data_IF_848100039649
#
_entry.id   IF_848100039649
#
_cell.length_a   1.000
_cell.length_b   1.000
_cell.length_c   1.000
_cell.angle_alpha   90.00
_cell.angle_beta   90.00
_cell.angle_gamma   90.00
#
_symmetry.space_group_name_H-M   'P 1'
#
loop_
_entity.id
_entity.type
_entity.pdbx_description
1 polymer ?
#
# COMPACT_ATOMS: atom_id res chain seq x y z
N UNK A 1 -10.10 -89.75 -13.49
CA UNK A 1 -8.98 -89.16 -13.28
C UNK A 1 -8.62 -87.94 -14.14
N UNK A 2 -8.90 -86.40 -13.66
CA UNK A 2 -8.49 -85.84 -14.45
C UNK A 2 -8.36 -84.52 -13.49
N UNK A 3 -7.42 -83.84 -13.68
CA UNK A 3 -6.34 -82.93 -12.46
C UNK A 3 -6.95 -81.55 -13.15
N UNK A 4 -7.18 -80.55 -12.36
CA UNK A 4 -7.50 -78.96 -13.12
C UNK A 4 -6.23 -78.30 -13.09
N UNK A 5 -5.66 -77.57 -14.31
CA UNK A 5 -5.05 -76.55 -14.10
C UNK A 5 -5.16 -75.24 -13.49
N UNK A 6 -5.05 -74.95 -12.05
CA UNK A 6 -4.75 -73.44 -12.23
C UNK A 6 -4.32 -72.47 -13.49
N UNK A 7 -5.17 -71.37 -13.20
CA UNK A 7 -4.83 -70.42 -14.06
C UNK A 7 -4.65 -69.30 -13.23
N UNK A 8 -2.91 -68.96 -13.30
CA UNK A 8 -2.11 -67.66 -12.70
C UNK A 8 -2.91 -66.12 -13.10
N UNK A 9 -3.52 -66.15 -12.50
CA UNK A 9 -3.74 -64.42 -13.00
C UNK A 9 -3.03 -63.50 -12.43
N UNK A 10 -2.14 -62.93 -13.76
CA UNK A 10 -1.19 -62.12 -13.09
C UNK A 10 -1.78 -60.67 -12.88
N UNK A 11 -2.07 -60.10 -11.48
CA UNK A 11 -2.65 -58.33 -11.70
C UNK A 11 -1.39 -57.95 -12.05
N UNK A 12 -1.14 -57.34 -12.86
CA UNK A 12 -0.41 -55.72 -13.02
C UNK A 12 -0.60 -54.40 -12.34
N UNK A 13 -0.53 -54.37 -11.56
CA UNK A 13 -0.87 -52.88 -10.66
C UNK A 13 0.18 -51.87 -11.55
N UNK A 14 -0.46 -51.27 -11.90
CA UNK A 14 -0.19 -49.56 -12.75
C UNK A 14 -0.21 -49.00 -11.21
N UNK A 15 1.35 -49.08 -11.16
CA UNK A 15 1.78 -47.80 -10.01
C UNK A 15 1.89 -46.56 -11.02
N UNK A 16 0.50 -45.80 -11.23
CA UNK A 16 1.11 -44.07 -11.54
C UNK A 16 1.62 -43.68 -10.63
N UNK A 17 2.72 -42.67 -10.71
CA UNK A 17 3.07 -41.98 -10.18
C UNK A 17 1.80 -41.14 -9.73
N UNK A 18 1.58 -40.42 -8.15
CA UNK A 18 0.33 -39.76 -7.25
C UNK A 18 1.77 -38.67 -8.16
N UNK A 19 1.38 -37.75 -8.81
CA UNK A 19 1.56 -35.98 -9.18
C UNK A 19 1.26 -35.18 -7.80
N UNK A 20 2.63 -35.44 -6.97
CA UNK A 20 2.45 -34.36 -5.83
C UNK A 20 1.94 -33.13 -6.19
N UNK A 21 0.64 -33.30 -6.41
CA UNK A 21 -0.43 -31.74 -6.07
C UNK A 21 -0.19 -30.63 -4.51
N UNK A 22 1.23 -30.56 -5.33
CA UNK A 22 1.79 -29.30 -4.43
C UNK A 22 0.53 -28.74 -3.82
N UNK A 23 -0.13 -28.78 -2.39
CA UNK A 23 -0.83 -27.94 -1.59
C UNK A 23 -0.46 -26.19 -1.63
N UNK A 24 -1.25 -25.92 -2.22
CA UNK A 24 -0.87 -24.41 -2.54
C UNK A 24 -1.66 -24.06 -1.46
N UNK A 25 -1.63 -24.29 -0.47
CA UNK A 25 -3.36 -23.56 0.59
C UNK A 25 -3.03 -24.44 1.94
N UNK A 26 -1.57 -24.08 2.66
CA UNK A 26 -1.76 -23.74 3.63
C UNK A 26 -1.94 -22.57 4.66
N UNK A 27 -2.73 -22.35 5.50
CA UNK A 27 -2.66 -21.03 6.63
C UNK A 27 -0.76 -20.40 6.08
N UNK A 28 -0.94 -19.56 6.32
CA UNK A 28 0.55 -18.66 6.50
C UNK A 28 0.78 -19.54 8.25
N UNK A 29 1.58 -20.44 8.31
CA UNK A 29 1.31 -20.76 9.98
C UNK A 29 1.10 -20.06 10.68
N UNK A 30 0.57 -20.05 11.67
CA UNK A 30 0.26 -19.25 12.96
C UNK A 30 1.69 -19.58 13.56
N UNK A 31 2.89 -19.02 13.45
CA UNK A 31 3.84 -19.54 14.49
C UNK A 31 3.68 -19.62 15.40
N UNK A 32 3.97 -20.71 16.46
CA UNK A 32 3.76 -20.86 17.87
C UNK A 32 4.29 -19.68 18.58
N UNK A 33 4.40 -19.08 19.34
CA UNK A 33 5.18 -18.29 19.80
C UNK A 33 6.55 -18.65 19.85
N UNK A 34 6.90 -18.24 18.81
CA UNK A 34 8.82 -18.49 18.44
C UNK A 34 9.45 -18.55 19.57
N UNK A 35 10.42 -19.25 19.84
CA UNK A 35 11.63 -19.19 20.80
C UNK A 35 12.22 -17.91 20.69
N UNK A 36 12.62 -17.34 21.67
CA UNK A 36 13.38 -15.96 21.87
C UNK A 36 14.85 -16.08 20.69
N UNK A 37 14.65 -14.93 19.64
CA UNK A 37 15.80 -15.20 18.89
C UNK A 37 16.77 -13.19 19.27
N UNK A 38 17.73 -14.06 19.62
CA UNK A 38 18.78 -12.74 19.78
C UNK A 38 19.90 -13.19 18.28
N UNK A 39 20.88 -12.24 18.75
CA UNK A 39 21.94 -11.98 17.81
C UNK A 39 22.33 -13.47 17.61
N UNK A 40 22.53 -14.00 18.45
CA UNK A 40 23.07 -15.66 18.25
C UNK A 40 22.48 -16.18 17.93
N UNK A 41 20.73 -16.34 17.55
CA UNK A 41 19.88 -17.27 16.56
C UNK A 41 20.09 -16.28 15.36
N UNK A 42 19.85 -15.10 15.29
CA UNK A 42 20.07 -14.55 14.12
C UNK A 42 21.08 -14.49 12.98
N UNK A 43 22.16 -15.18 13.69
CA UNK A 43 23.45 -15.33 13.22
C UNK A 43 23.48 -16.38 12.72
N UNK A 44 23.09 -17.51 13.36
CA UNK A 44 22.76 -19.00 12.84
C UNK A 44 21.81 -19.53 11.50
N UNK A 45 20.87 -18.54 11.90
CA UNK A 45 19.86 -18.55 11.00
C UNK A 45 20.14 -17.55 9.50
N UNK A 46 21.21 -17.08 10.02
CA UNK A 46 22.02 -16.08 8.66
C UNK A 46 20.60 -14.86 7.90
N UNK A 47 19.72 -14.23 8.88
CA UNK A 47 18.15 -13.73 8.59
C UNK A 47 18.07 -12.96 9.84
N UNK A 48 18.04 -11.58 9.76
CA UNK A 48 17.52 -10.58 10.43
C UNK A 48 16.14 -10.53 10.00
N UNK A 49 14.75 -10.65 10.54
CA UNK A 49 13.22 -10.22 10.01
C UNK A 49 13.27 -8.80 11.07
N UNK A 50 13.05 -7.95 10.29
CA UNK A 50 12.71 -6.80 9.76
C UNK A 50 11.65 -6.26 9.65
N UNK A 51 10.45 -6.03 10.79
CA UNK A 51 9.24 -5.67 10.64
C UNK A 51 9.10 -3.93 10.20
N UNK A 52 8.32 -3.62 9.06
CA UNK A 52 8.30 -2.37 8.89
C UNK A 52 7.24 -1.93 8.67
N UNK A 53 6.82 -0.38 8.70
CA UNK A 53 5.50 -0.03 8.59
C UNK A 53 5.25 0.31 6.86
N UNK A 54 3.75 0.08 6.77
CA UNK A 54 3.51 -0.12 5.24
C UNK A 54 3.36 1.37 4.48
N UNK A 55 4.76 1.60 4.38
CA UNK A 55 4.86 2.52 3.62
C UNK A 55 6.18 2.63 2.04
N UNK A 56 6.11 3.01 0.92
CA UNK A 56 6.82 2.79 0.14
C UNK A 56 8.11 3.61 -0.08
N UNK A 57 8.06 4.44 0.79
CA UNK A 57 8.92 5.33 0.95
C UNK A 57 10.36 5.67 2.06
N UNK A 58 9.52 4.60 2.94
CA UNK A 58 10.21 4.57 4.41
C UNK A 58 11.39 3.34 3.92
N UNK A 59 10.64 1.66 3.69
CA UNK A 59 11.77 0.99 3.84
C UNK A 59 11.67 0.20 2.45
N UNK A 60 11.40 1.41 1.28
CA UNK A 60 11.68 0.71 -0.34
C UNK A 60 13.11 1.06 -1.04
N UNK A 61 13.11 -0.18 -1.98
CA UNK A 61 14.28 -0.06 -3.03
C UNK A 61 13.34 -0.08 -4.76
N UNK A 62 13.98 0.62 -5.59
CA UNK A 62 13.64 0.78 -6.87
C UNK A 62 14.92 0.85 -7.39
N UNK A 63 14.50 -0.53 -8.26
CA UNK A 63 15.44 -1.07 -9.38
C UNK A 63 17.27 -1.68 -8.91
N UNK A 64 17.24 -1.51 -7.64
CA UNK A 64 18.74 -1.45 -6.81
C UNK A 64 19.00 -0.69 -5.98
N UNK A 65 18.26 0.43 -6.38
CA UNK A 65 18.34 2.00 -5.52
C UNK A 65 17.57 1.88 -4.03
N UNK A 66 17.78 1.81 -3.10
CA UNK A 66 17.57 2.02 -1.75
C UNK A 66 16.33 3.85 -1.67
N UNK A 67 15.71 3.87 -1.59
CA UNK A 67 15.26 5.39 -1.71
C UNK A 67 14.22 6.15 -0.25
N UNK A 68 14.30 4.84 0.65
CA UNK A 68 13.94 5.23 2.29
C UNK A 68 14.94 5.72 3.14
N UNK A 69 14.68 6.22 3.68
CA UNK A 69 15.11 6.81 5.22
C UNK A 69 16.00 5.53 5.94
N UNK A 70 14.42 4.24 6.10
CA UNK A 70 14.68 3.83 6.90
C UNK A 70 15.71 2.67 6.13
N UNK A 71 15.52 2.20 5.17
CA UNK A 71 15.95 1.13 4.56
C UNK A 71 17.54 0.77 4.01
N UNK A 72 18.19 2.46 3.76
CA UNK A 72 19.28 3.02 4.12
C UNK A 72 19.93 2.73 5.13
N UNK A 73 18.74 2.68 6.26
CA UNK A 73 19.80 2.58 7.82
C UNK A 73 19.75 1.54 8.24
N UNK A 74 18.65 0.50 7.54
CA UNK A 74 18.73 -0.46 7.62
C UNK A 74 19.81 -2.08 6.65
N UNK A 75 19.63 -0.73 5.67
CA UNK A 75 21.25 -1.82 5.03
C UNK A 75 22.48 -1.35 5.86
N UNK A 76 23.02 -0.48 6.14
CA UNK A 76 24.06 0.05 6.54
C UNK A 76 24.37 -0.68 8.06
N UNK A 77 22.72 -1.10 8.54
CA UNK A 77 23.56 -1.94 9.74
C UNK A 77 23.40 -3.12 9.59
N UNK A 78 22.66 -3.82 8.24
CA UNK A 78 23.05 -5.04 8.01
C UNK A 78 24.79 -5.34 7.26
N UNK A 79 25.58 -4.36 6.77
CA UNK A 79 26.54 -4.36 6.73
C UNK A 79 27.79 -3.84 8.16
N UNK A 80 26.73 -3.42 8.96
CA UNK A 80 27.59 -3.54 10.25
C UNK A 80 27.72 -5.04 10.82
N UNK A 81 26.65 -5.55 11.20
CA UNK A 81 26.55 -7.08 11.68
C UNK A 81 27.08 -7.73 10.93
N UNK A 82 27.79 -7.67 9.28
CA UNK A 82 28.82 -8.00 9.26
C UNK A 82 29.89 -7.93 8.73
N UNK A 83 30.04 -7.30 9.33
CA UNK A 83 31.65 -6.40 9.16
C UNK A 83 33.03 -7.34 9.55
N UNK A 84 32.50 -8.30 9.94
CA UNK A 84 33.53 -9.55 10.27
C UNK A 84 32.96 -11.16 10.20
N UNK A 85 31.98 -11.06 9.71
CA UNK A 85 31.67 -12.09 8.68
C UNK A 85 32.36 -13.23 7.11
N UNK A 86 32.73 -14.01 7.75
CA UNK A 86 33.28 -15.00 6.97
C UNK A 86 32.16 -15.02 5.27
N UNK A 87 32.80 -15.48 4.42
CA UNK A 87 32.21 -15.28 2.51
C UNK A 87 30.93 -16.24 3.18
N UNK A 88 29.83 -16.77 3.12
CA UNK A 88 28.62 -17.37 2.57
C UNK A 88 27.94 -17.66 4.16
N UNK A 89 28.32 -16.53 5.54
CA UNK A 89 28.05 -16.37 6.26
C UNK A 89 27.16 -15.11 6.92
N UNK A 90 27.05 -14.57 6.13
CA UNK A 90 26.18 -13.13 6.13
C UNK A 90 24.89 -13.04 6.59
N UNK A 91 24.93 -12.37 7.09
CA UNK A 91 23.40 -11.71 7.84
C UNK A 91 22.38 -11.02 6.74
N UNK A 92 21.57 -11.68 6.74
CA UNK A 92 20.51 -10.93 5.32
C UNK A 92 18.91 -10.30 6.21
N UNK A 93 18.94 -9.50 5.35
CA UNK A 93 17.61 -8.59 5.80
C UNK A 93 16.38 -9.32 5.29
N UNK A 94 15.26 -10.00 5.50
CA UNK A 94 14.55 -10.08 5.22
C UNK A 94 12.81 -8.39 5.86
N UNK A 95 12.45 -7.86 4.93
CA UNK A 95 12.10 -6.99 5.46
C UNK A 95 10.40 -7.89 5.50
N UNK A 96 9.58 -7.19 6.52
CA UNK A 96 8.22 -7.65 6.64
C UNK A 96 7.13 -6.38 6.31
N UNK A 97 6.60 -5.82 5.74
CA UNK A 97 5.55 -4.90 6.52
C UNK A 97 4.62 -5.37 6.79
N UNK A 98 4.10 -4.22 8.12
CA UNK A 98 3.18 -4.29 8.34
C UNK A 98 2.59 -3.14 9.06
N UNK A 99 1.03 -3.27 9.04
CA UNK A 99 0.14 -1.87 9.06
C UNK A 99 0.68 -1.51 10.41
N UNK A 100 0.86 0.27 10.68
CA UNK A 100 1.68 0.59 11.96
C UNK A 100 1.08 0.23 13.27
N UNK A 101 0.01 0.12 13.15
CA UNK A 101 -0.31 -0.46 14.83
C UNK A 101 -0.51 -1.77 14.73
N UNK A 102 0.09 -2.72 13.95
CA UNK A 102 0.35 -3.93 14.35
C UNK A 102 1.71 -4.40 14.64
N UNK A 103 2.53 -3.25 14.39
CA UNK A 103 3.95 -3.71 14.38
C UNK A 103 4.75 -4.23 15.86
N UNK A 104 4.20 -3.65 17.06
CA UNK A 104 4.52 -3.98 17.70
C UNK A 104 4.05 -5.21 18.61
N UNK A 105 2.58 -5.24 18.17
CA UNK A 105 1.94 -6.68 18.39
C UNK A 105 2.71 -7.25 17.62
N UNK A 106 2.97 -7.47 16.62
CA UNK A 106 3.85 -8.28 15.85
C UNK A 106 4.85 -8.88 16.09
N UNK A 107 5.86 -7.73 17.04
CA UNK A 107 7.09 -8.32 17.20
C UNK A 107 6.67 -8.99 18.30
N UNK A 108 6.15 -8.74 19.39
CA UNK A 108 5.56 -9.39 20.28
C UNK A 108 5.52 -11.13 20.55
N UNK A 109 4.70 -11.39 19.21
CA UNK A 109 4.29 -12.69 19.03
C UNK A 109 5.38 -13.10 17.81
N UNK A 110 6.38 -12.96 17.72
CA UNK A 110 8.01 -12.95 17.33
C UNK A 110 7.76 -13.27 16.18
N UNK A 111 7.19 -12.75 15.25
CA UNK A 111 7.05 -12.70 13.57
C UNK A 111 8.13 -11.75 12.82
N UNK A 112 8.92 -11.33 13.90
CA UNK A 112 10.30 -10.28 13.59
C UNK A 112 11.02 -10.29 14.90
N UNK A 113 12.17 -9.91 14.43
CA UNK A 113 13.07 -9.87 15.12
C UNK A 113 13.44 -8.24 15.73
N UNK A 114 13.39 -7.31 14.99
CA UNK A 114 13.32 -5.97 15.07
C UNK A 114 12.19 -5.49 14.58
N UNK A 115 11.72 -3.91 14.99
CA UNK A 115 10.69 -3.42 14.18
C UNK A 115 11.38 -2.10 14.41
N UNK A 116 11.22 -1.56 12.81
CA UNK A 116 11.98 -0.26 11.96
C UNK A 116 11.23 0.45 11.31
N UNK A 117 10.24 1.35 12.44
CA UNK A 117 9.06 2.06 11.80
C UNK A 117 9.10 3.30 10.64
N UNK A 118 10.48 4.06 10.81
CA UNK A 118 11.12 4.98 10.42
C UNK A 118 9.55 6.23 10.77
N UNK A 119 8.73 6.31 11.68
CA UNK A 119 7.99 6.59 12.33
C UNK A 119 7.77 6.77 13.97
N UNK A 120 6.90 7.61 14.41
CA UNK A 120 6.36 7.43 15.75
C UNK A 120 5.60 6.53 16.17
N UNK A 121 5.88 5.74 17.03
CA UNK A 121 4.84 4.56 17.45
C UNK A 121 4.10 4.99 18.60
N UNK A 122 3.14 4.99 19.31
CA UNK A 122 2.65 4.88 20.70
C UNK A 122 3.23 3.61 21.34
N UNK A 123 4.19 3.63 22.29
CA UNK A 123 5.43 2.62 23.17
C UNK A 123 3.94 2.40 24.63
N UNK A 124 2.93 3.50 24.87
CA UNK A 124 2.41 2.85 26.37
C UNK A 124 1.80 1.33 26.57
N UNK A 125 1.53 0.35 24.92
CA UNK A 125 0.75 -0.53 24.81
C UNK A 125 2.08 -2.00 25.21
N UNK A 126 3.04 -1.69 24.94
CA UNK A 126 4.45 -2.17 24.11
C UNK A 126 4.82 -3.26 25.78
N UNK A 127 4.12 -3.98 26.19
CA UNK A 127 4.50 -5.04 26.96
C UNK A 127 5.07 -6.01 26.54
N UNK A 128 6.23 -6.34 26.74
CA UNK A 128 8.01 -7.61 26.29
C UNK A 128 8.79 -6.54 25.60
N UNK A 129 8.46 -5.32 25.39
CA UNK A 129 9.38 -4.55 23.88
C UNK A 129 10.47 -3.62 25.25
N UNK A 130 11.40 -3.32 24.03
CA UNK A 130 12.36 -3.02 24.50
C UNK A 130 12.90 -1.57 23.21
N UNK A 131 12.83 -0.25 23.19
CA UNK A 131 13.41 0.71 22.60
C UNK A 131 15.06 0.26 22.59
N UNK A 132 15.80 1.26 21.23
CA UNK A 132 17.14 1.37 21.13
C UNK A 132 16.85 2.79 21.44
N UNK A 133 18.33 3.31 21.71
CA UNK A 133 19.02 4.42 21.83
C UNK A 133 17.94 5.09 20.51
N UNK A 134 17.88 6.72 21.40
CA UNK A 134 16.89 7.54 19.55
C UNK A 134 17.22 7.65 18.46
N UNK A 135 16.65 7.48 17.29
CA UNK A 135 17.17 7.94 16.36
C UNK A 135 17.25 8.91 16.03
N UNK A 136 15.71 9.77 16.29
CA UNK A 136 16.03 11.03 16.44
C UNK A 136 14.78 11.49 17.87
N UNK A 137 15.23 12.58 18.37
CA UNK A 137 14.75 13.34 19.55
C UNK A 137 13.80 14.34 19.08
N UNK A 138 12.73 14.54 19.94
CA UNK A 138 11.60 15.78 19.92
C UNK A 138 11.49 16.29 18.46
N UNK A 139 10.82 15.04 18.06
CA UNK A 139 10.24 15.09 16.70
C UNK A 139 8.95 15.54 17.07
N UNK A 140 8.40 16.92 16.31
CA UNK A 140 6.89 17.45 16.49
C UNK A 140 6.06 16.67 15.70
N UNK A 141 4.87 16.82 15.47
CA UNK A 141 3.59 16.52 14.58
C UNK A 141 3.51 18.16 13.75
N UNK A 142 3.36 18.34 12.53
CA UNK A 142 2.77 19.06 12.39
C UNK A 142 1.18 18.95 11.30
N UNK A 143 0.51 20.01 11.47
CA UNK A 143 -0.42 19.95 10.50
C UNK A 143 -0.12 20.50 9.41
N UNK A 144 -1.05 19.30 8.16
CA UNK A 144 -0.63 19.70 6.68
C UNK A 144 -2.08 20.26 6.16
N UNK A 145 -1.84 21.30 5.45
CA UNK A 145 -3.23 21.52 4.72
C UNK A 145 -2.41 21.91 3.32
N UNK A 146 -3.48 22.51 2.44
CA UNK A 146 -3.27 23.09 1.26
C UNK A 146 -2.86 24.71 1.25
N UNK A 147 -2.11 25.26 0.43
CA UNK A 147 -1.38 26.33 0.02
C UNK A 147 -2.74 27.65 -0.28
N UNK A 148 -3.07 28.78 0.40
CA UNK A 148 -3.65 29.45 0.23
C UNK A 148 -5.38 29.34 0.53
N UNK A 149 -5.62 28.37 1.49
CA UNK A 149 -6.67 27.79 2.68
C UNK A 149 -6.13 28.14 3.85
N UNK A 150 -6.88 28.39 5.02
CA UNK A 150 -7.49 29.05 6.41
C UNK A 150 -6.35 27.96 7.00
N UNK A 151 -5.23 28.98 7.61
CA UNK A 151 -4.39 28.84 8.14
C UNK A 151 -4.68 28.52 9.68
N UNK A 152 -4.14 27.87 10.68
CA UNK A 152 -4.51 27.30 12.15
C UNK A 152 -3.04 27.20 12.83
N UNK A 153 -3.08 27.80 14.38
CA UNK A 153 -2.54 28.44 15.49
C UNK A 153 -2.93 27.52 16.34
N UNK A 154 -3.77 26.66 16.60
CA UNK A 154 -4.40 25.92 17.89
C UNK A 154 -5.13 25.00 17.50
N UNK A 155 -4.94 23.83 18.05
CA UNK A 155 -5.56 22.39 17.73
C UNK A 155 -7.19 22.48 18.03
N UNK A 156 -7.73 23.37 19.17
CA UNK A 156 -9.07 23.97 19.32
C UNK A 156 -9.64 24.41 17.97
N UNK A 157 -8.85 25.44 17.04
CA UNK A 157 -9.98 25.61 15.61
C UNK A 157 -10.08 24.64 15.10
N UNK A 158 -9.81 23.63 14.72
CA UNK A 158 -10.02 22.70 14.03
C UNK A 158 -11.44 22.12 14.24
N UNK A 159 -12.35 22.38 15.51
CA UNK A 159 -13.27 22.05 16.03
C UNK A 159 -14.67 21.95 14.12
N UNK A 160 -15.23 21.05 14.45
CA UNK A 160 -16.62 20.37 13.41
C UNK A 160 -15.45 20.46 11.69
N UNK A 161 -13.97 19.92 11.82
CA UNK A 161 -13.27 19.93 10.93
C UNK A 161 -12.91 18.71 10.63
N UNK A 162 -12.70 17.80 9.80
CA UNK A 162 -11.98 16.65 9.41
C UNK A 162 -10.48 16.22 9.03
N UNK A 163 -9.86 15.84 9.92
CA UNK A 163 -8.60 15.58 9.43
C UNK A 163 -8.50 13.49 8.93
N UNK A 164 -7.68 13.58 8.03
CA UNK A 164 -7.55 12.21 7.33
C UNK A 164 -5.89 11.60 8.05
N UNK A 165 -6.52 10.53 8.58
CA UNK A 165 -5.15 10.16 9.24
C UNK A 165 -5.18 8.57 8.96
N UNK A 166 -4.32 7.89 9.08
CA UNK A 166 -3.11 6.42 8.66
C UNK A 166 -3.43 5.91 10.35
N UNK A 167 -3.88 4.84 10.08
CA UNK A 167 -4.10 4.01 10.99
C UNK A 167 -2.87 3.92 12.07
N UNK A 168 -3.36 4.21 13.47
CA UNK A 168 -1.81 4.37 14.43
C UNK A 168 -0.88 5.60 14.17
N UNK A 169 -1.70 6.32 13.70
CA UNK A 169 -1.22 7.85 13.46
C UNK A 169 -1.02 8.53 15.43
N UNK A 170 -0.02 8.50 15.03
CA UNK A 170 0.48 9.43 16.67
C UNK A 170 -0.34 10.53 17.30
N UNK A 171 -0.87 11.22 16.30
CA UNK A 171 -1.76 12.38 16.57
C UNK A 171 -3.32 11.90 16.87
N UNK A 172 -3.50 10.49 17.36
CA UNK A 172 -4.94 9.84 17.69
C UNK A 172 -5.09 10.84 18.95
N UNK A 173 -3.77 10.68 19.81
CA UNK A 173 -4.40 10.85 21.37
C UNK A 173 -4.70 11.81 21.16
N UNK A 174 -4.28 12.77 20.94
CA UNK A 174 -3.95 14.31 21.14
C UNK A 174 -5.58 14.74 20.42
N UNK A 175 -5.58 14.38 19.63
CA UNK A 175 -7.04 14.11 18.71
C UNK A 175 -8.06 14.33 19.87
N UNK A 176 -7.90 13.28 20.09
CA UNK A 176 -9.12 12.70 21.52
C UNK A 176 -9.04 13.85 22.44
N UNK A 177 -7.77 14.11 22.99
CA UNK A 177 -7.38 14.88 24.22
C UNK A 177 -8.31 16.20 23.90
N UNK A 178 -8.03 16.88 22.55
CA UNK A 178 -8.99 18.20 22.34
C UNK A 178 -10.66 17.82 22.17
N UNK A 179 -10.89 16.90 21.69
CA UNK A 179 -12.07 16.59 21.58
C UNK A 179 -13.01 16.56 22.83
N UNK A 180 -11.76 16.27 23.94
CA UNK A 180 -12.87 16.43 25.26
C UNK A 180 -13.01 17.76 25.65
N UNK A 181 -11.78 18.74 25.50
CA UNK A 181 -11.79 20.17 25.86
C UNK A 181 -13.27 20.26 25.40
N UNK A 182 -12.77 20.50 23.99
CA UNK A 182 -14.19 20.61 22.75
C UNK A 182 -15.75 20.50 23.20
N UNK A 183 -15.76 18.92 24.13
CA UNK A 183 -16.88 18.94 24.51
C UNK A 183 -17.67 19.94 25.78
N UNK A 184 -16.45 19.81 26.50
CA UNK A 184 -16.53 20.80 27.81
C UNK A 184 -17.21 22.23 27.14
N UNK A 185 -16.93 22.92 26.09
CA UNK A 185 -17.40 24.24 25.63
C UNK A 185 -18.80 24.23 24.45
N UNK A 186 -19.17 22.78 24.62
CA UNK A 186 -20.48 22.40 23.61
C UNK A 186 -19.93 22.48 22.38
N UNK A 187 -18.31 22.48 21.55
CA UNK A 187 -18.18 22.65 20.68
C UNK A 187 -18.12 21.79 19.86
N UNK A 188 -18.40 21.26 18.30
CA UNK A 188 -18.17 20.23 17.55
C UNK A 188 -17.15 19.41 17.47
N UNK A 189 -16.81 17.85 17.95
CA UNK A 189 -15.62 17.61 18.01
C UNK A 189 -15.10 17.94 16.37
N UNK A 190 -13.38 17.65 16.57
CA UNK A 190 -12.48 17.22 15.07
C UNK A 190 -13.09 16.10 15.17
N UNK A 191 -13.35 15.71 13.66
CA UNK A 191 -13.63 14.33 13.14
C UNK A 191 -12.18 13.66 12.41
N UNK A 192 -12.18 12.54 12.61
CA UNK A 192 -10.85 11.82 12.17
C UNK A 192 -11.84 11.14 11.16
N UNK A 193 -11.13 10.75 9.95
CA UNK A 193 -11.27 10.07 8.95
C UNK A 193 -10.05 9.14 8.82
N UNK A 194 -10.09 7.97 9.22
CA UNK A 194 -9.13 6.89 9.02
C UNK A 194 -9.23 6.56 8.05
N UNK A 195 -8.09 6.49 7.34
CA UNK A 195 -7.72 6.62 5.33
C UNK A 195 -8.00 4.89 5.32
N UNK A 196 -8.25 4.66 4.18
CA UNK A 196 -8.56 3.42 3.49
C UNK A 196 -7.08 2.47 3.79
N UNK A 197 -6.74 1.19 4.61
CA UNK A 197 -5.39 0.62 4.32
C UNK A 197 -4.50 0.47 3.15
N UNK A 198 -5.14 0.75 2.09
CA UNK A 198 -4.38 0.28 0.89
C UNK A 198 -3.50 1.98 0.92
N UNK A 199 -3.87 2.99 1.24
CA UNK A 199 -3.08 4.40 1.36
C UNK A 199 -1.84 4.10 2.55
N UNK A 200 -0.44 4.48 2.14
CA UNK A 200 0.58 4.89 2.87
C UNK A 200 0.23 6.77 3.56
N UNK A 201 1.15 7.30 4.64
CA UNK A 201 1.49 8.41 4.60
C UNK A 201 1.53 9.67 3.55
N UNK A 202 2.23 8.82 2.70
CA UNK A 202 2.63 9.78 1.24
C UNK A 202 1.26 9.50 0.38
N UNK A 203 0.94 8.88 0.54
CA UNK A 203 -0.63 8.79 -0.35
C UNK A 203 -1.61 10.03 0.28
N UNK A 204 -1.64 9.90 1.20
CA UNK A 204 -2.37 11.01 2.43
C UNK A 204 -2.03 12.11 1.71
N UNK A 205 -0.61 12.66 1.74
CA UNK A 205 0.00 13.91 1.58
C UNK A 205 -0.73 14.61 0.22
N UNK A 206 -0.43 13.53 -0.80
CA UNK A 206 -1.04 13.82 -2.11
C UNK A 206 -2.13 14.13 -2.63
N UNK A 207 -2.99 13.42 -1.68
CA UNK A 207 -4.42 13.20 -1.57
C UNK A 207 -4.93 14.82 -0.94
N UNK A 208 -4.10 14.97 0.01
CA UNK A 208 -4.47 16.45 0.91
C UNK A 208 -3.86 17.58 -0.22
N UNK A 209 -2.42 17.72 -0.96
CA UNK A 209 -2.24 18.66 -2.16
C UNK A 209 -3.45 18.66 -3.21
N UNK A 210 -3.64 17.75 -3.84
CA UNK A 210 -4.93 17.04 -4.47
C UNK A 210 -6.67 17.75 -4.43
N UNK A 211 -6.60 18.27 -3.10
CA UNK A 211 -7.67 18.68 -2.21
C UNK A 211 -9.02 17.60 -2.09
N UNK A 212 -8.50 16.21 -2.37
CA UNK A 212 -9.13 15.28 -2.00
C UNK A 212 -9.77 15.23 -0.29
N UNK A 213 -8.70 15.49 0.50
CA UNK A 213 -8.51 15.48 1.51
C UNK A 213 -8.20 16.63 2.06
N UNK A 214 -8.72 17.79 3.13
CA UNK A 214 -8.41 18.67 3.38
C UNK A 214 -7.67 18.84 4.08
N UNK A 215 -7.15 18.19 5.24
CA UNK A 215 -6.46 18.01 6.37
C UNK A 215 -5.79 16.88 6.31
N UNK A 216 -4.42 16.79 7.09
CA UNK A 216 -3.59 15.48 7.91
C UNK A 216 -2.32 15.99 8.88
N UNK A 217 -2.09 15.29 9.44
CA UNK A 217 -0.95 15.77 10.29
C UNK A 217 -0.15 14.22 10.14
N UNK A 218 1.36 14.94 10.06
CA UNK A 218 2.56 14.18 9.78
C UNK A 218 3.79 14.74 10.37
N UNK A 219 4.49 14.06 11.45
CA UNK A 219 6.03 14.04 11.36
C UNK A 219 6.76 14.92 10.54
N UNK A 220 7.18 15.98 11.80
CA UNK A 220 8.37 16.48 10.80
C UNK A 220 9.38 16.56 9.77
N UNK A 221 9.62 15.14 9.76
CA UNK A 221 10.71 14.39 8.89
C UNK A 221 9.78 14.12 7.70
N UNK A 222 8.90 13.43 7.73
CA UNK A 222 8.29 12.96 6.42
C UNK A 222 7.46 14.39 5.77
N UNK A 223 7.16 15.39 6.51
CA UNK A 223 6.63 16.59 6.52
C UNK A 223 7.58 17.47 4.98
N UNK A 224 8.70 17.70 5.56
CA UNK A 224 9.90 18.67 5.64
C UNK A 224 10.36 17.45 4.05
N UNK A 225 10.45 16.82 3.83
CA UNK A 225 11.60 15.07 2.80
C UNK A 225 9.96 15.57 1.88
N UNK A 226 8.48 15.63 1.87
CA UNK A 226 7.39 15.34 0.91
C UNK A 226 7.28 16.77 0.61
N UNK A 227 7.98 18.16 1.01
CA UNK A 227 7.70 19.46 0.91
C UNK A 227 8.11 19.61 -0.32
N UNK A 228 9.65 19.00 -0.23
CA UNK A 228 10.30 18.83 -1.80
C UNK A 228 9.50 18.47 -3.16
N UNK A 229 8.40 17.19 -3.14
CA UNK A 229 8.09 16.81 -4.05
C UNK A 229 6.25 17.31 -4.05
N UNK A 230 5.90 18.26 -2.84
CA UNK A 230 4.72 18.45 -3.12
C UNK A 230 4.59 19.81 -2.64
N UNK A 231 4.67 20.49 -3.56
CA UNK A 231 4.90 22.24 -3.27
C UNK A 231 3.86 22.77 -3.17
N UNK A 232 2.73 22.27 -3.73
CA UNK A 232 1.42 23.27 -2.94
C UNK A 232 1.03 22.64 -1.12
N UNK A 233 1.78 21.74 -0.68
CA UNK A 233 1.21 21.74 0.88
C UNK A 233 2.14 23.00 1.27
N UNK A 234 1.40 23.28 2.78
CA UNK A 234 0.99 24.04 3.82
C UNK A 234 0.99 23.53 5.05
N UNK A 235 2.10 23.51 5.73
CA UNK A 235 2.45 23.15 7.30
C UNK A 235 2.24 24.53 8.07
N UNK A 236 1.56 23.98 9.07
CA UNK A 236 0.66 24.65 10.29
C UNK A 236 1.85 24.65 11.30
N UNK A 237 2.91 24.86 11.29
CA UNK A 237 3.99 24.44 12.34
C UNK A 237 3.58 25.12 14.18
N UNK A 238 2.61 26.25 13.67
CA UNK A 238 2.73 26.92 14.84
C UNK A 238 1.39 26.20 15.98
N UNK A 239 0.86 25.13 15.37
CA UNK A 239 0.10 24.39 15.76
C UNK A 239 0.33 22.96 17.17
N UNK A 240 0.54 22.94 18.36
CA UNK A 240 0.84 22.58 19.07
C UNK A 240 -0.01 21.20 19.05
N UNK A 241 0.16 19.69 18.39
CA UNK A 241 -0.97 18.40 18.48
C UNK A 241 -0.37 17.79 19.53
N UNK A 242 0.98 17.53 19.51
CA UNK A 242 1.32 16.66 21.02
C UNK A 242 2.65 17.69 21.78
N UNK A 243 3.28 16.85 22.58
CA UNK A 243 4.56 16.99 22.87
C UNK A 243 5.49 16.35 21.94
N UNK A 244 6.11 16.75 21.83
CA UNK A 244 7.63 16.00 20.84
C UNK A 244 7.49 14.60 20.76
N UNK A 245 7.74 13.77 20.63
CA UNK A 245 8.03 12.54 20.22
C UNK A 245 9.75 11.94 19.82
N UNK A 246 9.72 10.51 19.97
CA UNK A 246 11.24 10.35 19.99
C UNK A 246 11.19 8.92 19.07
N UNK A 247 11.74 9.04 17.87
CA UNK A 247 11.80 7.63 17.05
C UNK A 247 12.91 6.64 17.30
N UNK A 248 12.48 5.95 17.40
CA UNK A 248 13.34 4.16 18.25
C UNK A 248 12.98 2.93 16.99
N UNK A 249 13.99 2.18 17.10
CA UNK A 249 13.87 0.86 16.93
C UNK A 249 13.53 -0.10 17.51
N UNK A 250 12.66 -1.16 17.83
CA UNK A 250 12.09 -2.00 18.37
C UNK A 250 12.65 -3.29 18.83
N UNK A 251 13.25 -4.06 19.91
CA UNK A 251 13.28 -5.20 19.90
C UNK A 251 12.22 -5.99 20.98
N UNK A 252 12.50 -7.43 21.12
CA UNK A 252 11.69 -7.80 22.18
C UNK A 252 12.79 -7.67 23.51
N UNK A 253 12.34 -7.45 24.20
CA UNK A 253 13.09 -7.13 25.95
C UNK A 253 13.85 -8.46 26.68
N UNK A 254 14.16 -9.41 26.01
CA UNK A 254 14.83 -10.64 25.78
C UNK A 254 16.05 -11.09 24.96
N UNK A 255 15.84 -10.15 23.98
CA UNK A 255 16.90 -9.75 22.77
C UNK A 255 18.04 -8.67 23.29
N UNK A 256 18.59 -8.74 24.44
CA UNK A 256 19.83 -7.67 24.42
C UNK A 256 20.88 -8.10 23.99
N UNK A 257 21.13 -8.82 23.52
CA UNK A 257 22.66 -8.41 22.11
C UNK A 257 22.20 -7.64 21.15
N UNK A 258 21.11 -8.12 20.59
CA UNK A 258 20.44 -7.66 19.30
C UNK A 258 20.53 -5.85 19.60
N UNK A 259 19.97 -5.25 20.55
CA UNK A 259 19.69 -3.93 21.08
C UNK A 259 21.15 -3.39 21.32
N UNK A 260 21.73 -4.40 21.88
CA UNK A 260 23.19 -3.19 22.23
C UNK A 260 24.21 -3.05 20.83
N UNK A 261 23.56 -4.46 20.13
CA UNK A 261 24.54 -4.47 18.68
C UNK A 261 23.82 -2.65 17.71
N UNK A 262 22.40 -2.78 18.32
CA UNK A 262 21.75 -1.54 17.52
C UNK A 262 22.33 -0.25 17.76
N UNK A 263 22.20 -0.41 19.51
CA UNK A 263 22.75 1.22 20.20
C UNK A 263 24.49 1.05 19.68
N UNK A 264 25.15 0.41 19.52
CA UNK A 264 26.63 0.58 19.66
C UNK A 264 26.67 1.46 17.74
N UNK A 265 25.25 0.62 17.16
CA UNK A 265 25.63 0.59 15.69
C UNK A 265 25.07 2.47 15.08
N UNK A 266 24.66 3.00 16.12
CA UNK A 266 23.41 4.26 16.01
C UNK A 266 24.24 5.19 16.55
N UNK A 267 25.24 4.75 17.02
CA UNK A 267 25.89 5.85 17.70
C UNK A 267 27.11 6.42 16.97
N UNK A 268 27.40 5.63 16.15
CA UNK A 268 28.31 5.83 14.47
C UNK A 268 27.66 6.07 13.73
N UNK A 269 26.78 5.25 13.47
CA UNK A 269 25.87 5.74 12.15
C UNK A 269 25.53 7.19 11.21
N UNK A 270 25.73 7.52 10.31
CA UNK A 270 25.50 9.27 9.64
C UNK A 270 24.77 8.98 8.41
N UNK A 271 23.74 9.69 8.73
CA UNK A 271 22.49 9.52 7.30
C UNK A 271 23.80 10.40 6.38
N UNK A 272 23.30 9.65 5.27
CA UNK A 272 24.57 9.93 3.55
C UNK A 272 23.53 11.41 3.48
N UNK A 273 24.16 12.35 3.07
CA UNK A 273 23.83 14.18 2.88
C UNK A 273 22.95 13.62 1.63
N UNK A 274 23.13 12.58 0.68
CA UNK A 274 22.88 12.28 -0.76
C UNK A 274 21.70 11.44 -0.77
N UNK A 275 21.04 10.98 0.43
CA UNK A 275 19.93 10.03 0.43
C UNK A 275 18.84 10.60 0.07
N UNK A 276 18.47 11.84 -0.27
CA UNK A 276 16.84 12.33 -0.49
C UNK A 276 17.27 12.59 -2.08
N UNK A 277 18.35 12.92 -3.01
CA UNK A 277 18.44 12.78 -4.36
C UNK A 277 17.68 11.67 -5.31
N UNK A 278 17.83 10.67 -5.16
CA UNK A 278 17.24 9.16 -5.70
C UNK A 278 15.56 9.60 -5.80
N UNK A 279 15.61 9.75 -4.23
CA UNK A 279 14.17 10.05 -4.15
C UNK A 279 13.48 11.03 -4.83
N UNK A 280 14.31 11.62 -4.93
CA UNK A 280 13.31 13.46 -5.21
C UNK A 280 13.33 13.37 -7.03
N UNK A 281 14.84 12.69 -7.32
CA UNK A 281 14.39 12.03 -9.16
C UNK A 281 13.05 11.20 -9.58
N UNK A 282 13.18 10.43 -8.87
CA UNK A 282 12.15 9.49 -8.37
C UNK A 282 10.48 9.34 -8.26
N UNK A 283 10.30 10.18 -7.10
CA UNK A 283 9.30 10.66 -7.19
C UNK A 283 8.43 12.48 -7.41
N UNK A 284 9.26 12.91 -7.65
CA UNK A 284 8.56 14.36 -8.50
C UNK A 284 8.07 14.45 -9.57
N UNK A 285 8.52 13.32 -10.62
CA UNK A 285 7.51 12.72 -12.15
C UNK A 285 6.02 12.34 -11.79
N UNK A 286 5.76 11.08 -10.22
CA UNK A 286 5.03 10.31 -10.24
C UNK A 286 3.82 10.98 -9.72
N UNK A 287 4.08 11.96 -8.19
CA UNK A 287 3.13 11.75 -7.59
C UNK A 287 2.57 13.16 -8.11
N UNK A 288 1.39 12.91 -9.03
CA UNK A 288 0.34 14.04 -9.80
C UNK A 288 -0.91 13.17 -9.64
N UNK A 289 -1.06 13.22 -8.43
CA UNK A 289 -2.46 12.93 -8.07
C UNK A 289 -3.37 14.50 -8.33
N UNK A 290 -4.62 14.87 -9.22
CA UNK A 290 -5.37 15.44 -9.34
C UNK A 290 -6.55 15.12 -8.61
N UNK A 291 -7.70 15.99 -8.20
CA UNK A 291 -8.78 15.67 -7.72
C UNK A 291 -9.92 15.21 -8.91
N UNK A 292 -10.21 13.95 -9.01
CA UNK A 292 -11.13 13.54 -9.98
C UNK A 292 -12.04 14.23 -9.89
N UNK A 293 -13.16 14.76 -8.59
CA UNK A 293 -14.39 15.12 -9.07
C UNK A 293 -13.88 17.04 -8.76
N UNK A 294 -13.17 17.72 -9.11
CA UNK A 294 -13.37 19.32 -9.81
C UNK A 294 -14.07 19.16 -10.76
N UNK A 295 -14.67 20.54 -10.92
CA UNK A 295 -15.94 20.79 -11.01
C UNK A 295 -15.65 20.44 -12.55
N UNK A 296 -14.74 20.39 -13.18
CA UNK A 296 -14.84 20.44 -14.89
C UNK A 296 -14.76 18.70 -14.95
N UNK A 297 -13.80 17.47 -14.37
CA UNK A 297 -14.18 16.56 -14.30
C UNK A 297 -14.89 15.58 -13.54
N UNK A 298 -16.34 16.46 -13.11
CA UNK A 298 -17.13 16.25 -12.28
C UNK A 298 -18.28 15.99 -13.45
N UNK A 299 -18.41 17.11 -14.27
CA UNK A 299 -19.37 17.42 -15.16
C UNK A 299 -19.15 16.34 -16.45
N UNK A 300 -17.56 15.82 -16.72
CA UNK A 300 -17.48 15.29 -17.73
C UNK A 300 -18.01 13.39 -16.87
N UNK A 301 -17.49 13.13 -15.57
CA UNK A 301 -17.76 11.93 -15.31
C UNK A 301 -19.42 12.09 -15.33
N UNK A 302 -20.39 12.71 -14.85
CA UNK A 302 -21.72 12.58 -14.96
C UNK A 302 -22.74 12.30 -16.19
N UNK A 303 -21.22 13.46 -17.26
CA UNK A 303 -21.94 12.81 -18.91
C UNK A 303 -21.96 11.29 -19.02
N UNK A 304 -20.50 10.66 -18.35
CA UNK A 304 -20.45 8.74 -18.69
C UNK A 304 -20.60 8.29 -17.81
N UNK A 305 -20.99 8.63 -17.06
CA UNK A 305 -22.06 7.31 -15.41
C UNK A 305 -22.63 6.85 -16.78
N UNK A 306 -23.53 7.38 -17.35
CA UNK A 306 -24.35 6.12 -17.91
C UNK A 306 -23.74 4.23 -18.73
N UNK A 307 -22.83 5.15 -19.51
CA UNK A 307 -21.96 3.88 -20.49
C UNK A 307 -20.95 3.20 -19.55
N UNK A 308 -20.76 4.18 -18.41
CA UNK A 308 -19.89 3.53 -17.84
C UNK A 308 -20.46 2.38 -16.31
N UNK A 309 -21.44 2.78 -15.84
CA UNK A 309 -22.72 1.72 -15.16
C UNK A 309 -22.89 0.60 -15.80
N UNK A 310 -23.42 1.01 -17.51
CA UNK A 310 -23.98 -0.33 -18.43
C UNK A 310 -22.73 -1.54 -18.25
N UNK A 311 -21.54 -0.84 -18.66
CA UNK A 311 -20.76 -1.96 -19.07
C UNK A 311 -20.40 -2.84 -17.52
N UNK A 312 -19.84 -1.63 -16.83
CA UNK A 312 -19.46 -2.47 -15.35
C UNK A 312 -20.61 -3.48 -14.67
N UNK A 313 -21.90 -3.27 -15.12
CA UNK A 313 -22.61 -4.23 -14.48
C UNK A 313 -22.73 -5.47 -15.31
N UNK A 314 -22.66 -5.07 -16.79
CA UNK A 314 -22.66 -6.32 -17.63
C UNK A 314 -21.43 -7.32 -17.01
N UNK A 315 -20.50 -6.83 -16.33
CA UNK A 315 -19.25 -7.78 -16.37
C UNK A 315 -19.28 -7.81 -14.64
N UNK A 316 -20.26 -7.68 -13.58
CA UNK A 316 -20.19 -7.22 -12.24
C UNK A 316 -18.83 -6.87 -11.82
N UNK A 317 -18.95 -5.85 -12.03
CA UNK A 317 -17.72 -5.21 -11.68
C UNK A 317 -18.42 -3.39 -10.70
N UNK A 318 -18.27 -2.96 -10.11
CA UNK A 318 -18.19 -1.42 -9.69
C UNK A 318 -17.99 -0.43 -10.37
N UNK A 319 -18.37 0.14 -11.24
CA UNK A 319 -18.53 1.07 -12.18
C UNK A 319 -17.48 2.38 -11.43
N UNK A 320 -17.09 2.39 -10.55
CA UNK A 320 -16.21 3.56 -9.92
C UNK A 320 -15.05 3.18 -10.03
N UNK A 321 -14.94 1.42 -10.28
CA UNK A 321 -13.34 1.39 -10.79
C UNK A 321 -13.35 1.22 -12.18
N UNK A 322 -14.19 1.44 -13.55
CA UNK A 322 -13.96 1.95 -14.47
C UNK A 322 -13.62 3.20 -14.98
N UNK A 323 -14.32 4.35 -13.55
CA UNK A 323 -14.63 5.74 -13.94
C UNK A 323 -13.29 6.01 -13.10
N UNK A 324 -12.58 5.40 -12.04
CA UNK A 324 -11.00 5.83 -11.67
C UNK A 324 -10.40 5.23 -13.05
N UNK A 325 -10.36 4.24 -13.57
CA UNK A 325 -9.49 3.84 -15.16
C UNK A 325 -9.73 4.30 -15.62
N UNK A 326 -10.73 4.91 -16.04
CA UNK A 326 -10.85 6.28 -17.40
C UNK A 326 -10.24 7.24 -16.92
N UNK A 327 -10.27 7.98 -15.84
CA UNK A 327 -9.74 9.01 -15.29
C UNK A 327 -8.21 9.23 -15.46
N UNK A 328 -7.45 7.53 -14.98
CA UNK A 328 -6.05 7.58 -15.00
C UNK A 328 -5.41 7.66 -16.47
N UNK A 329 -6.20 6.60 -17.47
CA UNK A 329 -6.08 6.61 -18.60
C UNK A 329 -6.32 7.97 -20.05
N UNK A 330 -7.18 9.24 -19.59
CA UNK A 330 -7.83 9.81 -20.39
C UNK A 330 -8.13 10.99 -20.25
N UNK A 331 -8.06 11.26 -18.40
CA UNK A 331 -8.75 12.27 -17.83
C UNK A 331 -10.26 12.53 -18.43
N UNK A 332 -10.81 11.36 -18.77
CA UNK A 332 -12.72 11.58 -19.29
C UNK A 332 -12.12 12.17 -20.70
N UNK A 333 -11.50 11.83 -21.16
CA UNK A 333 -11.29 12.44 -22.92
C UNK A 333 -11.78 11.48 -23.95
N UNK A 334 -13.02 10.88 -24.09
CA UNK A 334 -13.32 9.98 -24.86
C UNK A 334 -12.21 9.98 -27.03
N UNK A 335 -12.09 11.23 -26.57
CA UNK A 335 -11.05 11.38 -28.01
C UNK A 335 -9.67 11.26 -27.86
N UNK A 336 -9.57 11.17 -26.73
CA UNK A 336 -7.85 10.60 -26.14
C UNK A 336 -7.05 9.67 -27.38
N UNK A 337 -5.79 10.13 -27.66
CA UNK A 337 -5.05 9.30 -28.96
C UNK A 337 -3.36 9.37 -28.40
N UNK A 338 -3.06 8.15 -28.05
CA UNK A 338 -1.59 7.49 -27.92
C UNK A 338 -1.12 7.70 -29.32
N UNK A 339 0.41 7.98 -29.54
CA UNK A 339 1.26 7.18 -30.70
C UNK A 339 1.44 5.81 -30.78
N UNK A 340 1.40 5.14 -29.16
CA UNK A 340 1.84 3.61 -29.28
C UNK A 340 -0.18 2.83 -29.77
N UNK A 341 -1.14 3.34 -29.82
CA UNK A 341 -2.26 2.52 -30.27
C UNK A 341 -3.42 2.15 -29.51
N UNK A 342 -3.11 2.63 -28.35
CA UNK A 342 -3.87 2.85 -27.19
C UNK A 342 -5.29 4.53 -27.17
N UNK A 343 -6.03 3.51 -27.09
CA UNK A 343 -7.30 4.91 -28.01
C UNK A 343 -8.46 4.85 -27.21
N UNK A 344 -8.99 5.98 -26.93
CA UNK A 344 -10.49 6.21 -26.61
C UNK A 344 -10.13 6.84 -25.27
N UNK A 345 -11.66 7.00 -24.62
CA UNK A 345 -11.59 6.68 -22.76
C UNK A 345 -11.03 5.38 -22.24
N UNK A 346 -10.71 4.31 -22.55
CA UNK A 346 -10.33 3.82 -21.64
C UNK A 346 -9.06 3.26 -22.08
N UNK A 347 -8.00 3.87 -23.26
CA UNK A 347 -6.61 3.79 -23.59
C UNK A 347 -6.75 2.45 -24.06
N UNK A 348 -7.68 1.52 -24.17
CA UNK A 348 -7.02 0.48 -24.89
C UNK A 348 -6.67 0.16 -26.27
N UNK A 349 -6.11 -0.90 -26.70
CA UNK A 349 -5.15 -1.34 -27.98
C UNK A 349 -6.35 -2.03 -28.62
N UNK A 350 -6.30 -1.94 -29.87
CA UNK A 350 -7.09 -2.80 -30.77
C UNK A 350 -7.30 -4.37 -30.86
N UNK A 351 -5.19 -4.76 -30.14
CA UNK A 351 -5.56 -6.35 -29.89
C UNK A 351 -6.03 -6.98 -28.81
N UNK A 352 -6.37 -5.98 -27.93
CA UNK A 352 -6.44 -6.49 -26.50
C UNK A 352 -7.98 -6.32 -26.69
N UNK A 353 -8.80 -5.10 -27.66
CA UNK A 353 -9.97 -5.00 -27.55
C UNK A 353 -10.73 -6.36 -28.61
N UNK A 354 -9.92 -6.91 -29.82
CA UNK A 354 -10.42 -8.18 -30.24
C UNK A 354 -10.41 -9.49 -29.25
N UNK A 355 -9.53 -9.56 -28.30
CA UNK A 355 -9.59 -10.61 -27.35
C UNK A 355 -10.55 -10.86 -26.80
N UNK A 356 -11.82 -9.75 -26.74
CA UNK A 356 -12.98 -9.77 -25.69
C UNK A 356 -13.98 -9.38 -27.36
N UNK A 357 -13.60 -9.70 -28.33
CA UNK A 357 -14.73 -9.99 -29.32
C UNK A 357 -15.41 -8.20 -29.96
N UNK A 358 -14.52 -7.04 -29.45
CA UNK A 358 -14.99 -5.95 -29.77
C UNK A 358 -13.57 -5.23 -30.78
N UNK A 359 -14.26 -4.90 -32.13
CA UNK A 359 -13.35 -4.99 -33.23
C UNK A 359 -13.04 -3.84 -34.09
N UNK A 360 -14.72 -2.62 -33.33
CA UNK A 360 -14.16 -1.06 -33.33
C UNK A 360 -14.01 -0.60 -32.00
N UNK A 361 -13.70 0.21 -31.74
CA UNK A 361 -13.19 0.77 -30.44
C UNK A 361 -13.08 2.31 -30.62
N UNK A 362 -13.39 2.59 -31.82
CA UNK A 362 -14.05 4.88 -31.90
C UNK A 362 -15.17 5.11 -31.57
N UNK A 363 -16.04 4.29 -31.21
CA UNK A 363 -17.18 5.12 -30.16
C UNK A 363 -17.00 4.80 -28.74
N UNK A 364 -17.48 5.96 -28.26
CA UNK A 364 -17.20 6.17 -26.39
C UNK A 364 -18.02 4.37 -25.75
N UNK A 365 -18.91 3.75 -26.55
CA UNK A 365 -20.14 2.68 -26.39
C UNK A 365 -18.87 1.68 -25.89
N UNK A 366 -18.61 1.72 -27.59
CA UNK A 366 -17.63 0.27 -27.63
C UNK A 366 -16.50 0.30 -27.61
N UNK A 367 -15.75 1.70 -26.72
CA UNK A 367 -14.76 1.69 -26.18
C UNK A 367 -14.75 1.18 -24.69
N UNK A 368 -15.36 1.76 -24.03
CA UNK A 368 -15.99 1.12 -22.40
C UNK A 368 -16.07 -0.48 -22.69
N UNK A 369 -16.82 -0.65 -23.16
CA UNK A 369 -17.31 -2.20 -23.70
C UNK A 369 -16.46 -3.18 -23.54
N UNK A 370 -14.93 -2.69 -24.43
CA UNK A 370 -13.90 -3.26 -24.45
C UNK A 370 -13.40 -3.03 -23.74
N UNK A 371 -12.98 -2.37 -22.99
CA UNK A 371 -12.27 -1.84 -21.43
C UNK A 371 -12.68 -2.44 -20.41
N UNK A 372 -14.05 -2.51 -19.90
CA UNK A 372 -14.95 -3.49 -19.20
C UNK A 372 -14.68 -5.06 -19.46
N UNK A 373 -14.69 -5.58 -20.63
CA UNK A 373 -14.82 -6.83 -20.88
C UNK A 373 -13.04 -7.66 -20.47
N UNK A 374 -11.81 -6.15 -21.29
CA UNK A 374 -11.11 -6.91 -20.85
C UNK A 374 -10.53 -6.88 -19.49
N UNK A 375 -10.94 -6.14 -18.26
CA UNK A 375 -10.53 -6.33 -17.24
C UNK A 375 -11.16 -7.47 -17.13
N UNK A 376 -12.67 -8.03 -16.90
CA UNK A 376 -13.46 -8.78 -16.55
C UNK A 376 -12.75 -10.02 -17.12
N UNK A 377 -12.00 -10.34 -18.31
CA UNK A 377 -11.31 -11.36 -18.66
C UNK A 377 -9.99 -11.58 -18.07
N UNK A 378 -9.02 -10.53 -17.77
CA UNK A 378 -8.08 -10.78 -17.05
C UNK A 378 -8.60 -11.08 -14.93
N UNK A 379 -9.85 -10.35 -14.78
CA UNK A 379 -9.98 -10.96 -13.51
C UNK A 379 -10.19 -12.80 -13.29
N UNK A 380 -11.09 -12.64 -14.35
CA UNK A 380 -11.79 -14.46 -14.53
C UNK A 380 -10.56 -15.44 -15.07
N UNK A 381 -9.80 -14.84 -15.93
CA UNK A 381 -8.37 -15.69 -15.78
C UNK A 381 -7.72 -16.39 -15.07
N UNK A 382 -7.31 -15.08 -14.29
CA UNK A 382 -5.70 -14.56 -13.69
C UNK A 382 -6.07 -14.64 -11.95
N UNK A 383 -6.79 -13.71 -11.85
CA UNK A 383 -7.60 -13.61 -10.47
C UNK A 383 -8.53 -13.80 -10.16
N UNK A 384 -9.03 -15.13 -10.41
CA UNK A 384 -10.27 -15.89 -9.97
C UNK A 384 -10.34 -16.50 -8.75
N UNK A 385 -8.86 -16.94 -7.83
CA UNK A 385 -9.02 -17.24 -6.39
C UNK A 385 -9.84 -16.59 -5.44
N UNK A 386 -10.63 -17.14 -4.63
CA UNK A 386 -11.29 -16.80 -3.33
C UNK A 386 -10.49 -15.95 -2.27
N UNK A 387 -9.42 -16.82 -2.54
CA UNK A 387 -7.92 -15.86 -1.26
C UNK A 387 -7.95 -14.29 -1.59
N UNK A 388 -8.29 -13.80 -2.52
CA UNK A 388 -8.34 -12.31 -2.96
C UNK A 388 -9.91 -11.92 -2.72
N UNK A 389 -9.69 -11.05 -1.66
CA UNK A 389 -10.41 -9.44 -1.92
C UNK A 389 -10.72 -8.90 -2.61
N UNK A 390 -11.83 -8.67 -3.08
CA UNK A 390 -12.02 -7.73 -4.07
C UNK A 390 -11.15 -6.37 -4.32
N UNK A 391 -10.84 -5.77 -3.26
CA UNK A 391 -9.62 -4.37 -3.48
C UNK A 391 -8.72 -5.01 -4.19
N UNK A 392 -7.84 -5.95 -3.41
CA UNK A 392 -6.43 -6.69 -4.25
C UNK A 392 -6.47 -7.81 -5.50
N UNK A 393 -7.80 -8.21 -5.50
CA UNK A 393 -8.15 -8.15 -6.48
C UNK A 393 -8.15 -7.21 -7.94
N UNK A 394 -8.75 -6.43 -7.86
CA UNK A 394 -9.13 -4.89 -8.72
C UNK A 394 -7.19 -4.61 -8.74
N UNK A 395 -6.67 -4.25 -7.48
CA UNK A 395 -5.23 -3.86 -7.71
C UNK A 395 -4.35 -4.75 -8.70
N UNK A 396 -4.87 -6.11 -8.73
CA UNK A 396 -3.57 -7.45 -9.67
C UNK A 396 -4.51 -7.22 -11.05
N UNK A 397 -5.36 -6.34 -11.37
CA UNK A 397 -6.02 -6.70 -12.61
C UNK A 397 -5.61 -5.36 -13.09
N UNK A 398 -5.84 -4.23 -12.29
CA UNK A 398 -4.85 -3.15 -13.03
C UNK A 398 -3.52 -3.06 -13.04
N UNK A 399 -2.65 -3.83 -12.55
CA UNK A 399 -1.20 -4.14 -12.73
C UNK A 399 -0.96 -4.53 -14.25
N UNK A 400 -1.82 -6.00 -13.91
CA UNK A 400 -2.18 -6.67 -14.83
C UNK A 400 -2.98 -5.70 -16.69
N UNK A 401 -4.05 -5.26 -16.35
CA UNK A 401 -4.02 -3.97 -17.40
C UNK A 401 -3.02 -3.23 -18.47
N UNK A 402 -1.92 -3.09 -17.68
CA UNK A 402 -1.14 -1.95 -17.57
C UNK A 402 0.35 -2.73 -17.96
N UNK A 403 0.77 -3.77 -17.61
CA UNK A 403 1.91 -4.26 -17.67
C UNK A 403 2.04 -6.28 -18.01
N UNK A 404 0.81 -6.69 -18.08
CA UNK A 404 0.47 -7.76 -18.92
C UNK A 404 0.32 -8.87 -17.46
N UNK A 405 -0.80 -10.02 -17.54
CA UNK A 405 -0.96 -10.59 -16.44
C UNK A 405 -0.01 -11.74 -16.25
N UNK A 406 0.97 -12.70 -17.23
CA UNK A 406 1.75 -13.14 -17.06
C UNK A 406 2.99 -12.98 -16.11
N UNK A 407 3.30 -11.65 -16.28
CA UNK A 407 4.46 -10.38 -15.61
C UNK A 407 4.26 -10.45 -14.14
N UNK A 408 2.64 -10.42 -13.88
CA UNK A 408 2.06 -9.97 -12.64
C UNK A 408 1.99 -11.21 -12.13
N UNK A 409 1.85 -12.56 -12.40
CA UNK A 409 1.53 -13.77 -11.66
C UNK A 409 3.02 -14.46 -11.59
N UNK A 410 4.33 -14.02 -12.12
CA UNK A 410 5.39 -14.06 -12.04
C UNK A 410 6.34 -13.31 -10.60
N UNK A 411 5.35 -12.11 -10.88
CA UNK A 411 5.80 -11.29 -9.17
C UNK A 411 5.62 -12.19 -7.98
N UNK A 412 3.74 -12.32 -7.82
CA UNK A 412 3.65 -13.01 -7.26
C UNK A 412 3.97 -14.00 -6.89
N UNK A 413 4.56 -14.79 -7.20
CA UNK A 413 5.15 -16.34 -7.31
C UNK A 413 6.50 -15.84 -6.85
N UNK A 414 7.56 -14.61 -7.00
CA UNK A 414 8.67 -14.42 -6.25
C UNK A 414 8.04 -13.83 -4.97
N UNK A 415 7.10 -12.98 -4.62
CA UNK A 415 6.87 -12.91 -3.41
C UNK A 415 6.65 -13.70 -2.64
N UNK A 416 6.03 -14.53 -2.95
CA UNK A 416 5.79 -16.13 -2.18
C UNK A 416 7.22 -16.81 -1.84
N UNK A 417 8.29 -16.64 -2.74
CA UNK A 417 9.35 -17.08 -2.31
C UNK A 417 10.22 -16.65 -1.44
N UNK A 418 9.58 -14.74 -1.73
CA UNK A 418 10.58 -14.07 -0.33
C UNK A 418 9.82 -13.77 1.22
N UNK A 419 8.66 -14.80 0.88
CA UNK A 419 7.88 -14.64 2.09
C UNK A 419 7.09 -13.92 2.13
N UNK A 420 6.50 -12.66 0.95
CA UNK A 420 5.84 -12.03 1.32
C UNK A 420 4.16 -12.21 0.88
N UNK A 421 3.16 -11.96 1.39
CA UNK A 421 1.57 -12.32 0.73
C UNK A 421 1.59 -12.10 -0.81
N UNK A 422 1.63 -13.30 -1.56
CA UNK A 422 1.10 -13.05 -2.88
C UNK A 422 -0.05 -13.06 -3.24
N UNK A 423 -1.22 -13.10 -2.37
CA UNK A 423 -2.30 -12.22 -2.63
C UNK A 423 -2.47 -11.44 -2.19
N UNK A 424 -1.91 -10.55 -2.02
CA UNK A 424 -2.07 -8.86 -1.64
C UNK A 424 -1.19 -7.87 -2.29
N UNK A 425 -1.72 -6.99 -3.34
CA UNK A 425 -0.64 -5.99 -4.25
C UNK A 425 -0.08 -5.44 -3.10
N UNK A 426 -1.04 -4.06 -2.56
CA UNK A 426 -0.11 -3.15 -1.58
C UNK A 426 0.48 -3.47 -0.66
N UNK A 427 1.92 -2.84 -0.69
CA UNK A 427 2.94 -3.10 0.50
C UNK A 427 3.40 -4.82 0.44
N UNK A 428 3.16 -5.21 -0.06
CA UNK A 428 3.65 -6.67 -0.74
C UNK A 428 4.16 -7.18 -2.20
N UNK A 429 3.04 -7.81 -3.13
CA UNK A 429 3.80 -7.80 -4.31
C UNK A 429 4.39 -6.72 -5.18
N UNK A 430 3.70 -5.19 -4.71
CA UNK A 430 4.23 -4.07 -5.51
C UNK A 430 5.45 -3.92 -5.35
N UNK A 431 6.18 -4.58 -3.98
CA UNK A 431 7.71 -4.65 -3.81
C UNK A 431 8.50 -4.85 -4.58
N UNK A 432 8.31 -5.75 -5.20
CA UNK A 432 8.69 -7.12 -6.48
C UNK A 432 8.39 -5.99 -8.06
N UNK A 433 7.41 -5.17 -7.99
CA UNK A 433 7.29 -4.31 -9.48
C UNK A 433 7.86 -3.10 -8.82
N UNK A 434 8.22 -2.65 -8.08
CA UNK A 434 8.89 -1.84 -7.79
C UNK A 434 10.74 -2.10 -8.15
N UNK A 435 11.18 -3.30 -7.42
CA UNK A 435 12.29 -3.82 -7.43
C UNK A 435 12.48 -3.99 -9.63
N UNK A 436 11.88 -4.77 -9.90
CA UNK A 436 11.49 -5.36 -11.53
C UNK A 436 11.41 -4.65 -12.19
N UNK A 437 10.73 -3.48 -12.05
CA UNK A 437 10.27 -2.76 -13.19
C UNK A 437 9.66 -1.30 -13.12
N UNK A 438 9.94 -0.54 -11.55
CA UNK A 438 10.35 0.71 -11.23
C UNK A 438 9.01 1.12 -10.80
N UNK A 439 8.92 2.38 -10.30
CA UNK A 439 7.84 2.82 -9.52
C UNK A 439 6.89 3.20 -10.91
N UNK A 440 6.90 3.56 -11.99
CA UNK A 440 5.52 3.66 -13.06
C UNK A 440 4.33 2.51 -12.78
N UNK A 441 4.98 1.55 -12.72
CA UNK A 441 3.67 0.62 -13.04
C UNK A 441 3.28 0.45 -11.32
N UNK A 442 3.70 0.45 -10.04
CA UNK A 442 2.75 0.78 -8.88
C UNK A 442 2.38 2.23 -8.78
N UNK A 443 3.12 3.65 -9.57
CA UNK A 443 2.25 4.96 -9.31
C UNK A 443 0.98 4.67 -10.20
N UNK A 444 1.15 3.82 -11.14
CA UNK A 444 -0.22 3.57 -12.08
C UNK A 444 -1.46 3.07 -11.47
N UNK A 445 -1.30 1.47 -10.49
CA UNK A 445 -2.19 1.22 -9.90
C UNK A 445 -2.34 2.11 -8.36
N UNK A 446 -2.01 2.51 -8.01
CA UNK A 446 -2.29 3.58 -7.03
C UNK A 446 -2.71 5.25 -7.17
N UNK A 447 -2.35 5.21 -8.58
CA UNK A 447 -3.00 6.22 -8.57
C UNK A 447 -4.55 6.16 -9.15
N UNK A 448 -5.22 4.74 -9.76
CA UNK A 448 -6.16 4.70 -9.64
C UNK A 448 -6.79 3.57 -8.42
N UNK A 449 -6.41 3.69 -7.21
CA UNK A 449 -6.89 3.22 -6.16
C UNK A 449 -7.47 4.50 -5.52
N UNK A 450 -6.42 5.14 -5.04
CA UNK A 450 -6.59 7.01 -4.89
C UNK A 450 -8.24 7.91 -5.66
N UNK A 451 -8.01 7.46 -6.82
CA UNK A 451 -9.12 8.03 -7.81
C UNK A 451 -10.19 7.22 -7.54
N UNK A 452 -10.38 5.72 -7.21
CA UNK A 452 -11.83 5.01 -6.34
C UNK A 452 -11.97 5.56 -5.65
N UNK A 453 -11.34 5.87 -4.33
CA UNK A 453 -11.23 6.09 -3.21
C UNK A 453 -11.81 7.88 -3.12
N UNK A 454 -11.27 8.35 -4.05
CA UNK A 454 -12.28 9.60 -3.69
C UNK A 454 -13.74 9.61 -4.34
N UNK A 455 -13.56 8.72 -5.63
CA UNK A 455 -15.41 8.41 -6.12
C UNK A 455 -16.15 7.54 -4.86
N UNK A 456 -15.54 6.75 -4.52
CA UNK A 456 -16.32 6.23 -2.98
C UNK A 456 -16.86 6.98 -2.24
N UNK A 457 -16.31 7.93 -1.65
CA UNK A 457 -16.40 8.79 -0.48
C UNK A 457 -17.52 9.36 -0.91
N UNK A 458 -17.55 9.87 -2.38
CA UNK A 458 -18.74 10.97 -2.65
C UNK A 458 -19.79 10.13 -3.21
N UNK A 459 -19.79 8.69 -2.97
CA UNK A 459 -20.55 7.74 -4.07
C UNK A 459 -21.74 7.82 -3.73
N UNK A 460 -22.64 8.48 -2.60
CA UNK A 460 -23.69 8.79 -2.45
C UNK A 460 -24.28 10.24 -3.06
N UNK A 461 -23.56 10.95 -3.53
CA UNK A 461 -23.76 11.90 -4.47
C UNK A 461 -23.41 11.54 -5.92
N UNK A 462 -22.64 11.06 -6.30
CA UNK A 462 -22.03 10.23 -7.66
C UNK A 462 -23.82 9.33 -7.85
N UNK A 463 -24.57 8.75 -6.81
CA UNK A 463 -25.60 7.63 -6.86
C UNK A 463 -27.10 8.50 -6.52
N UNK A 464 -27.13 9.27 -6.34
CA UNK A 464 -28.50 9.72 -5.55
C UNK A 464 -29.39 8.71 -5.94
N UNK A 465 -29.77 8.38 -5.17
CA UNK A 465 -31.06 7.28 -4.85
C UNK A 465 -32.77 7.60 -5.63
N UNK A 466 -32.56 6.32 -6.17
CA UNK A 466 -34.19 6.87 -7.22
C UNK A 466 -35.11 7.22 -6.40
N UNK A 467 -35.69 8.73 -7.21
CA UNK A 467 -36.91 9.29 -6.93
C UNK A 467 -37.87 8.52 -6.42
N UNK A 468 -38.50 8.27 -4.60
CA UNK A 468 -39.11 7.62 -4.10
C UNK A 468 -40.33 8.12 -5.65
N UNK A 469 -41.11 7.07 -6.01
CA UNK A 469 -42.21 6.90 -6.89
C UNK A 469 -43.55 7.43 -5.63
N UNK A 470 -43.63 8.32 -6.34
CA UNK A 470 -44.96 8.94 -5.47
C UNK A 470 -45.88 7.85 -5.27
N UNK A 471 -46.56 7.09 -4.74
CA UNK A 471 -47.44 5.96 -4.74
C UNK A 471 -48.81 7.18 -5.05
N UNK A 472 -49.08 7.38 -6.01
CA UNK A 472 -50.72 8.25 -6.29
C UNK A 472 -51.51 7.44 -5.87
N UNK A 473 -51.86 7.81 -4.50
CA UNK A 473 -53.03 7.08 -3.86
C UNK A 473 -54.44 7.72 -5.16
#
# INVERSE_FOLDING_TARGET
MIRPSALLMLCLTLLLPAAALARLDGPLEVTRPGKVRDLAEIRSSRTLRVLVNQSRNSSGEVQGQAIGVEYHRLRAFEQYLNGHARDGQEINLKIIPKAKDQLLGALARGEGDLVAPGELLDVKAAHKISTSDPIASGVPLWLVGVKGERRFTKLEQLSGRTLALTTGSAAADAISQVNQKLALHKQPPVKVEWVDPTLAVEDVLEMVQAGIFHLTIVEKPIAERWSKILPKLRFDKQVAISEPGDEYWFVRQDASMLRASIDRFLKTYRTPSDQDVAFQRIYRRLYQVRNPLARVDRQRLEKLRPVLQKHAREQGMDWLNLAALAFKESAFDPGARNSGGPTGLMQITPSAAQRVGVNNIESLDSNVQAGARYLALIRRKFFASPKLNERERMAFVLAAYNMGPERVQGMRTEARRRGLNPNQWFFQVERIAMEQVGMGAVSYVNSVNKYYLAFDRERESLEPPAPKIASRK
#
